data_IF_892540878686
#
_entry.id   IF_892540878686
#
_cell.length_a   1.000
_cell.length_b   1.000
_cell.length_c   1.000
_cell.angle_alpha   90.00
_cell.angle_beta   90.00
_cell.angle_gamma   90.00
#
_symmetry.space_group_name_H-M   'P 1'
#
loop_
_entity.id
_entity.type
_entity.pdbx_description
1 polymer ?
#
# COMPACT_ATOMS: atom_id res chain seq x y z
N UNK A 1 -6.95 -3.56 22.33
CA UNK A 1 -6.91 -1.91 22.09
C UNK A 1 -6.99 -1.59 20.60
N UNK A 2 -7.41 -0.83 20.26
CA UNK A 2 -7.76 -0.58 18.40
C UNK A 2 -6.19 0.10 17.71
N UNK A 3 -6.17 -0.33 16.89
CA UNK A 3 -4.95 -0.15 15.95
C UNK A 3 -5.72 1.07 15.41
N UNK A 4 -5.01 2.27 14.80
CA UNK A 4 -5.47 3.60 13.97
C UNK A 4 -5.08 3.53 12.57
N UNK A 5 -6.25 3.38 11.84
CA UNK A 5 -5.99 3.38 10.65
C UNK A 5 -5.46 4.53 9.98
N UNK A 6 -4.29 5.13 9.61
CA UNK A 6 -3.28 5.92 9.19
C UNK A 6 -3.69 6.19 7.99
N UNK A 7 -3.21 5.45 7.07
CA UNK A 7 -3.74 6.09 5.39
C UNK A 7 -3.93 3.71 5.10
N UNK A 8 -4.99 3.74 4.15
CA UNK A 8 -5.16 2.89 2.91
C UNK A 8 -5.54 2.99 1.73
N UNK A 9 -4.92 2.19 0.90
CA UNK A 9 -5.03 1.35 -0.58
C UNK A 9 -6.00 0.82 -0.99
N UNK A 10 -7.08 0.98 -1.78
CA UNK A 10 -7.54 -0.10 -2.27
C UNK A 10 -7.56 -0.46 -3.99
N UNK A 11 -7.01 -1.70 -4.22
CA UNK A 11 -6.76 -1.82 -5.20
C UNK A 11 -8.17 -2.79 -5.90
N UNK A 12 -8.07 -3.05 -7.43
CA UNK A 12 -9.84 -3.50 -8.16
C UNK A 12 -8.72 -4.11 -9.31
N UNK A 13 -9.52 -5.29 -9.04
CA UNK A 13 -9.57 -6.10 -10.36
C UNK A 13 -10.30 -6.38 -11.45
N UNK A 14 -10.96 -5.99 -12.61
CA UNK A 14 -11.80 -6.20 -13.05
C UNK A 14 -12.29 -8.21 -13.45
N UNK A 15 -11.26 -8.46 -13.50
CA UNK A 15 -11.52 -9.96 -12.99
C UNK A 15 -11.48 -10.91 -12.01
N UNK A 16 -11.21 -9.98 -10.75
CA UNK A 16 -11.50 -10.64 -9.39
C UNK A 16 -12.57 -10.33 -8.79
N UNK A 17 -12.98 -10.93 -7.52
CA UNK A 17 -14.00 -10.51 -7.47
C UNK A 17 -14.45 -9.72 -5.87
N UNK A 18 -12.85 -9.69 -5.54
CA UNK A 18 -12.23 -9.15 -4.05
C UNK A 18 -11.62 -8.00 -4.57
N UNK A 19 -11.77 -7.07 -4.04
CA UNK A 19 -10.17 -5.98 -4.01
C UNK A 19 -9.83 -6.46 -3.06
N UNK A 20 -8.62 -5.80 -3.53
CA UNK A 20 -7.12 -5.82 -2.09
C UNK A 20 -7.33 -4.50 -1.36
N UNK A 21 -6.98 -4.86 -0.56
CA UNK A 21 -6.71 -3.51 0.64
C UNK A 21 -5.11 -3.35 1.04
N UNK A 22 -4.03 -2.21 0.89
CA UNK A 22 -2.92 -1.98 1.74
C UNK A 22 -3.18 -1.17 2.66
N UNK A 23 -3.70 -1.51 3.87
CA UNK A 23 -3.80 -0.49 5.15
C UNK A 23 -2.19 -0.43 5.69
N UNK A 24 -1.98 0.96 6.29
CA UNK A 24 -1.37 1.51 6.92
C UNK A 24 -1.81 1.79 8.66
N UNK A 25 -1.46 0.82 9.58
CA UNK A 25 -1.87 1.09 11.05
C UNK A 25 -1.23 1.25 11.91
N UNK A 26 -1.31 2.44 12.71
CA UNK A 26 -0.46 3.00 14.29
C UNK A 26 -0.79 1.65 14.94
N UNK A 27 0.28 0.89 15.14
CA UNK A 27 0.19 0.42 16.76
C UNK A 27 0.20 1.31 17.66
N UNK A 28 -0.97 0.62 18.63
CA UNK A 28 -1.67 1.28 19.75
C UNK A 28 -0.22 0.43 20.84
N UNK A 29 0.51 -0.37 20.48
CA UNK A 29 1.40 -0.92 21.39
C UNK A 29 2.73 -0.42 21.59
N UNK A 30 3.50 0.05 20.62
CA UNK A 30 4.73 0.39 20.45
C UNK A 30 4.50 1.87 19.47
N UNK A 31 3.38 2.13 19.41
CA UNK A 31 3.10 3.68 18.24
C UNK A 31 3.94 3.78 17.24
N UNK A 32 4.51 2.75 16.97
CA UNK A 32 5.21 2.81 15.31
C UNK A 32 4.16 2.02 14.19
N UNK A 33 3.97 2.18 13.18
CA UNK A 33 3.58 1.76 11.64
C UNK A 33 3.51 0.38 11.67
N UNK A 34 2.24 -0.17 10.98
CA UNK A 34 2.86 -1.25 10.23
C UNK A 34 1.33 -1.31 9.28
N UNK A 35 2.18 -1.88 8.18
CA UNK A 35 1.78 -2.20 6.62
C UNK A 35 1.00 -3.94 6.85
N UNK A 36 -0.25 -3.66 6.06
CA UNK A 36 -0.56 -5.20 6.10
C UNK A 36 -1.65 -4.94 5.11
N UNK A 37 -1.69 -6.39 4.66
CA UNK A 37 -3.21 -6.50 3.48
C UNK A 37 -3.41 -7.55 3.44
N UNK A 38 -4.28 -7.52 3.30
CA UNK A 38 -5.74 -8.99 3.54
C UNK A 38 -5.80 -9.51 2.37
N UNK A 39 -4.52 -9.93 1.48
CA UNK A 39 -4.41 -10.97 0.10
C UNK A 39 -3.22 -11.12 -0.35
N UNK A 40 -2.28 -10.61 0.27
CA UNK A 40 -0.94 -10.37 -0.23
C UNK A 40 0.57 -10.76 0.90
N UNK A 41 0.76 -12.73 0.45
CA UNK A 41 2.04 -12.81 1.27
C UNK A 41 3.22 -12.07 0.67
N UNK A 42 4.55 -11.12 0.83
CA UNK A 42 5.09 -10.67 0.40
C UNK A 42 6.66 -10.93 0.59
N UNK A 43 6.98 -12.00 0.14
CA UNK A 43 8.66 -12.97 0.39
C UNK A 43 9.48 -11.58 0.44
N UNK A 44 9.92 -11.03 1.57
CA UNK A 44 10.79 -10.34 1.42
C UNK A 44 12.09 -10.70 2.34
N UNK A 45 13.26 -10.26 1.59
CA UNK A 45 14.48 -10.45 2.47
C UNK A 45 14.25 -10.53 3.81
N UNK A 46 15.52 -11.22 5.10
CA UNK A 46 15.48 -11.42 6.34
C UNK A 46 15.27 -9.69 6.71
N UNK A 47 16.28 -9.21 5.97
CA UNK A 47 17.14 -7.57 6.55
C UNK A 47 15.91 -6.36 6.24
N UNK A 48 14.63 -6.70 5.56
CA UNK A 48 13.67 -5.37 5.51
C UNK A 48 12.55 -6.22 5.92
N UNK A 49 11.83 -4.71 5.86
CA UNK A 49 10.63 -4.85 6.77
C UNK A 49 9.59 -5.79 6.34
N UNK A 50 9.66 -6.47 6.98
CA UNK A 50 7.92 -7.74 7.02
C UNK A 50 6.76 -7.18 6.82
N UNK A 51 5.90 -7.71 6.29
CA UNK A 51 4.29 -7.45 5.96
C UNK A 51 3.78 -7.84 7.80
N UNK A 52 3.29 -6.75 7.93
CA UNK A 52 2.98 -6.33 9.43
C UNK A 52 3.51 -6.19 10.72
N UNK A 53 5.09 -5.69 10.42
CA UNK A 53 5.94 -6.00 11.24
C UNK A 53 5.92 -3.99 11.52
N UNK A 54 5.74 -3.71 13.10
CA UNK A 54 5.97 -1.99 13.13
C UNK A 54 7.31 -1.58 12.81
N UNK A 55 7.21 -0.68 12.05
CA UNK A 55 8.28 0.52 11.85
C UNK A 55 8.25 1.76 12.09
N UNK A 56 8.97 2.54 12.25
CA UNK A 56 8.88 4.23 12.76
C UNK A 56 9.39 4.93 11.21
N UNK A 57 10.87 3.81 10.51
CA UNK A 57 11.38 4.34 9.20
C UNK A 57 10.35 4.79 8.36
N UNK A 58 9.95 6.34 7.93
CA UNK A 58 9.50 6.25 6.68
C UNK A 58 9.90 5.89 5.73
N UNK A 59 11.18 5.29 5.40
CA UNK A 59 11.45 4.92 4.16
C UNK A 59 11.47 3.19 3.82
N UNK A 60 11.68 2.26 4.73
CA UNK A 60 11.48 1.19 5.06
C UNK A 60 9.58 1.05 4.53
N UNK A 61 8.88 1.88 5.09
CA UNK A 61 7.52 2.00 4.69
C UNK A 61 6.98 2.29 3.89
N UNK A 62 7.89 3.45 3.03
CA UNK A 62 7.66 3.26 1.98
C UNK A 62 8.25 2.54 0.82
N UNK A 63 9.20 1.78 0.87
CA UNK A 63 9.69 0.73 0.47
C UNK A 63 8.99 -0.79 0.22
N UNK A 64 8.62 -0.71 1.40
CA UNK A 64 7.37 -2.32 1.37
C UNK A 64 6.13 -1.89 0.65
N UNK A 65 5.36 -0.42 0.97
CA UNK A 65 4.09 -0.38 0.53
C UNK A 65 4.20 -0.16 -1.60
N UNK A 66 5.56 0.56 -1.84
CA UNK A 66 5.67 0.59 -3.25
C UNK A 66 6.37 -0.65 -3.81
N UNK A 67 6.57 -1.73 -3.17
CA UNK A 67 6.82 -3.01 -3.01
C UNK A 67 4.97 -4.12 -3.35
N UNK A 68 4.42 -3.84 -2.55
CA UNK A 68 3.23 -4.31 -2.62
C UNK A 68 2.58 -3.58 -3.41
N UNK A 69 2.40 -2.65 -3.68
CA UNK A 69 1.59 -2.23 -5.10
C UNK A 69 2.53 -2.62 -6.37
N UNK A 70 3.64 -2.82 -6.65
CA UNK A 70 4.05 -3.62 -7.75
C UNK A 70 3.93 -4.54 -7.88
N UNK A 71 3.18 -5.48 -6.96
CA UNK A 71 3.35 -6.54 -6.79
C UNK A 71 1.38 -6.67 -7.10
N UNK A 72 0.74 -6.34 -6.54
CA UNK A 72 -0.81 -6.16 -6.96
C UNK A 72 -1.05 -5.17 -8.21
N UNK A 73 -0.24 -4.81 -8.74
CA UNK A 73 -0.27 -4.00 -10.44
C UNK A 73 0.37 -4.95 -11.04
N UNK A 74 1.29 -5.69 -11.16
CA UNK A 74 1.63 -6.87 -11.67
C UNK A 74 0.48 -8.04 -12.03
N UNK A 75 -0.23 -8.35 -10.50
CA UNK A 75 -1.35 -9.51 -11.05
C UNK A 75 -2.14 -8.54 -11.73
N UNK A 76 -2.59 -7.57 -11.86
CA UNK A 76 -3.27 -7.21 -13.30
C UNK A 76 -4.49 -6.40 -11.82
N UNK A 77 -4.12 -5.80 -11.02
CA UNK A 77 -4.79 -4.80 -9.85
C UNK A 77 -4.58 -3.48 -10.46
N UNK A 78 -5.62 -3.02 -10.07
CA UNK A 78 -5.69 -1.02 -10.66
C UNK A 78 -6.22 -0.27 -9.62
N UNK A 79 -5.76 0.72 -9.47
CA UNK A 79 -5.40 1.25 -7.46
C UNK A 79 -7.08 1.75 -8.26
N UNK A 80 -7.73 1.86 -7.32
CA UNK A 80 -9.38 2.82 -7.08
C UNK A 80 -9.63 3.19 -6.09
N UNK A 81 -8.74 3.27 -4.73
CA UNK A 81 -9.22 4.85 -4.08
C UNK A 81 -8.04 5.03 -3.17
N UNK A 82 -8.10 5.81 -2.23
CA UNK A 82 -6.87 6.06 -1.30
C UNK A 82 -7.60 6.93 -0.38
N UNK A 83 -7.20 6.41 0.79
CA UNK A 83 -7.68 7.29 2.19
C UNK A 83 -6.63 7.72 3.45
N UNK A 84 -6.97 8.69 3.45
CA UNK A 84 -5.51 9.03 4.74
C UNK A 84 -4.19 9.53 4.57
N UNK A 85 -4.20 9.85 3.40
CA UNK A 85 -2.89 11.10 2.47
C UNK A 85 -2.11 11.89 3.25
N UNK A 86 -3.61 12.75 4.18
CA UNK A 86 -2.98 13.91 4.79
C UNK A 86 -2.20 13.39 6.33
N UNK A 87 -2.64 12.14 6.54
CA UNK A 87 -2.18 11.84 7.84
C UNK A 87 -0.83 11.28 7.98
N UNK A 88 -0.92 10.16 6.62
CA UNK A 88 0.42 9.59 6.38
C UNK A 88 1.41 10.92 6.42
N UNK A 89 1.40 12.28 5.50
CA UNK A 89 2.33 13.11 5.25
C UNK A 89 2.33 14.41 6.95
N UNK A 90 1.24 14.04 7.66
CA UNK A 90 1.53 14.11 8.82
C UNK A 90 2.47 13.54 9.86
N UNK A 91 2.16 12.30 9.66
CA UNK A 91 2.75 11.26 10.30
C UNK A 91 4.27 10.80 10.19
N UNK A 92 4.13 10.74 9.02
CA UNK A 92 5.68 10.31 8.45
C UNK A 92 7.26 11.47 7.70
N UNK A 93 6.11 12.68 7.86
CA UNK A 93 6.68 14.11 7.20
C UNK A 93 7.42 13.96 6.07
N UNK A 94 6.70 12.63 5.00
CA UNK A 94 7.23 12.52 3.67
C UNK A 94 5.54 12.33 3.01
N UNK A 95 6.28 12.63 1.61
CA UNK A 95 4.88 12.51 1.01
C UNK A 95 4.60 10.74 0.78
N UNK A 96 3.27 10.84 0.45
CA UNK A 96 3.19 8.97 0.21
C UNK A 96 3.52 8.67 -0.90
N UNK A 97 4.07 7.73 -1.04
CA UNK A 97 5.44 7.05 -2.24
C UNK A 97 4.25 7.46 -3.39
N UNK A 98 4.35 7.71 -4.69
CA UNK A 98 3.61 8.26 -5.88
C UNK A 98 2.82 6.69 -6.36
N UNK A 99 1.71 6.43 -6.04
CA UNK A 99 0.77 5.57 -6.74
C UNK A 99 0.76 5.61 -7.76
N UNK A 100 1.14 4.48 -8.42
CA UNK A 100 1.34 4.83 -10.09
C UNK A 100 -0.14 4.73 -10.55
N UNK A 101 -0.84 5.62 -11.04
CA UNK A 101 -1.89 5.62 -11.73
C UNK A 101 -1.44 4.81 -12.96
N UNK A 102 -1.51 3.29 -13.55
CA UNK A 102 -1.26 3.29 -14.68
C UNK A 102 -1.91 4.15 -15.87
N UNK A 103 -1.00 4.53 -16.78
CA UNK A 103 -2.14 5.26 -17.58
C UNK A 103 -2.99 4.79 -18.65
N UNK A 104 -4.34 5.27 -18.44
CA UNK A 104 -5.57 4.92 -18.78
C UNK A 104 -5.11 5.02 -20.47
N UNK A 105 -4.66 3.77 -21.02
CA UNK A 105 -4.24 3.89 -22.57
C UNK A 105 -4.65 2.50 -23.06
N UNK A 106 -5.37 1.86 -23.05
CA UNK A 106 -6.08 1.08 -23.93
C UNK A 106 -7.03 1.74 -24.94
N UNK A 107 -6.58 2.35 -26.15
CA UNK A 107 -7.14 2.56 -27.03
C UNK A 107 -6.17 2.19 -28.01
N UNK A 108 -6.00 0.93 -28.97
CA UNK A 108 -5.62 0.63 -30.26
C UNK A 108 -6.24 1.91 -31.27
N UNK A 109 -6.05 2.55 -31.65
CA UNK A 109 -6.41 3.25 -32.59
C UNK A 109 -6.18 2.57 -34.47
N UNK A 110 -6.75 1.81 -34.57
CA UNK A 110 -7.40 1.07 -35.73
C UNK A 110 -7.27 2.18 -36.91
N UNK A 111 -6.98 2.50 -37.63
CA UNK A 111 -6.90 3.16 -38.91
C UNK A 111 -6.10 2.23 -39.71
#
# INVERSE_FOLDING_TARGET
MPSVEIFSAMFKNAAQPFPICIEVERSSVKGMLLVTTDALELDLPAHELQLGEPSNDPAELEALFGKLTAEITGRGYTLASTRGNANWSATLNKAPPPLVSLPDTLMPAVF
#
